data_IF_981421015054
#
_entry.id   IF_981421015054
#
_cell.length_a   1.000
_cell.length_b   1.000
_cell.length_c   1.000
_cell.angle_alpha   90.00
_cell.angle_beta   90.00
_cell.angle_gamma   90.00
#
_symmetry.space_group_name_H-M   'P 1'
#
loop_
_entity.id
_entity.type
_entity.pdbx_description
1 polymer ?
#
# COMPACT_ATOMS: atom_id res chain seq x y z
N UNK A 1 -27.09 37.37 129.06
CA UNK A 1 -26.82 35.90 129.02
C UNK A 1 -28.57 35.08 128.63
N UNK A 2 -28.24 33.96 127.78
CA UNK A 2 -29.27 33.32 127.10
C UNK A 2 -31.25 33.64 126.95
N UNK A 3 -31.10 33.47 125.65
CA UNK A 3 -32.84 33.27 125.16
C UNK A 3 -32.58 32.33 124.05
N UNK A 4 -33.78 31.58 124.20
CA UNK A 4 -34.31 30.42 124.12
C UNK A 4 -35.49 31.16 123.26
N UNK A 5 -36.28 29.60 121.93
CA UNK A 5 -37.56 29.52 121.76
C UNK A 5 -38.33 30.08 120.41
N UNK A 6 -39.36 29.26 119.19
CA UNK A 6 -39.48 28.93 118.52
C UNK A 6 -40.33 30.11 118.39
N UNK A 7 -40.10 30.79 117.02
CA UNK A 7 -41.59 30.92 116.00
C UNK A 7 -41.26 31.69 114.60
N UNK A 8 -41.93 31.87 113.70
CA UNK A 8 -41.44 31.82 112.31
C UNK A 8 -41.04 33.43 111.51
N UNK A 9 -40.49 33.53 110.90
CA UNK A 9 -40.68 34.33 109.96
C UNK A 9 -40.93 34.28 108.29
N UNK A 10 -41.94 34.63 107.51
CA UNK A 10 -41.97 34.49 106.46
C UNK A 10 -41.04 34.74 105.74
N UNK A 11 -39.91 34.90 104.97
CA UNK A 11 -39.52 36.38 103.85
C UNK A 11 -41.04 35.73 102.54
N UNK A 12 -41.79 36.60 102.52
CA UNK A 12 -42.74 36.85 101.65
C UNK A 12 -41.80 36.69 100.13
N UNK A 13 -42.48 35.79 99.52
CA UNK A 13 -41.98 35.46 97.83
C UNK A 13 -43.09 36.99 97.56
N UNK A 14 -42.57 37.76 96.88
CA UNK A 14 -43.27 38.70 96.49
C UNK A 14 -44.04 38.00 95.36
N UNK A 15 -45.52 38.44 95.07
CA UNK A 15 -46.43 37.77 93.98
C UNK A 15 -45.61 37.38 92.69
N UNK A 16 -45.59 36.19 92.19
CA UNK A 16 -45.31 36.09 90.65
C UNK A 16 -45.28 37.30 89.73
N UNK A 17 -44.43 38.31 89.51
CA UNK A 17 -44.28 39.11 88.96
C UNK A 17 -44.25 38.60 87.61
N UNK A 18 -45.11 38.40 86.18
CA UNK A 18 -45.42 38.18 85.27
C UNK A 18 -44.42 38.56 84.80
N UNK A 19 -43.14 38.20 84.49
CA UNK A 19 -41.77 38.21 83.57
C UNK A 19 -41.27 36.92 82.68
N UNK A 20 -41.42 36.85 81.64
CA UNK A 20 -41.17 35.87 80.71
C UNK A 20 -39.43 35.66 81.06
N UNK A 21 -39.65 33.88 80.96
CA UNK A 21 -38.67 33.06 81.10
C UNK A 21 -37.38 33.74 80.56
N UNK A 22 -36.15 33.81 81.53
CA UNK A 22 -35.43 34.65 80.70
C UNK A 22 -34.15 34.48 79.35
N UNK A 23 -34.31 33.26 78.99
CA UNK A 23 -33.66 33.05 77.87
C UNK A 23 -35.39 32.96 76.72
N UNK A 24 -36.19 33.19 76.55
CA UNK A 24 -37.24 33.17 76.14
C UNK A 24 -38.23 34.95 76.05
N UNK A 25 -37.42 36.05 76.83
CA UNK A 25 -37.59 37.44 76.38
C UNK A 25 -37.39 38.09 75.27
N UNK A 26 -38.80 37.48 74.24
CA UNK A 26 -39.13 38.15 73.45
C UNK A 26 -38.40 39.67 72.87
N UNK A 27 -38.13 40.38 73.87
CA UNK A 27 -37.62 42.33 73.29
C UNK A 27 -35.96 41.86 72.72
N UNK A 28 -35.43 40.77 73.04
CA UNK A 28 -34.22 40.30 72.48
C UNK A 28 -33.88 39.79 70.93
N UNK A 29 -34.92 39.38 70.65
CA UNK A 29 -35.50 38.82 69.45
C UNK A 29 -34.98 39.92 68.47
N UNK A 30 -35.54 41.06 68.12
CA UNK A 30 -35.88 42.06 67.37
C UNK A 30 -34.38 42.67 67.04
N UNK A 31 -33.08 42.67 68.18
CA UNK A 31 -32.01 43.23 67.34
C UNK A 31 -31.29 41.84 66.93
N UNK A 32 -31.52 40.10 67.41
CA UNK A 32 -30.77 39.28 67.20
C UNK A 32 -30.84 38.88 65.57
N UNK A 33 -32.65 39.16 65.17
CA UNK A 33 -32.87 39.22 63.85
C UNK A 33 -32.66 40.27 63.14
N UNK A 34 -32.41 41.17 63.32
CA UNK A 34 -31.75 42.27 62.07
C UNK A 34 -29.82 41.76 62.08
N UNK A 35 -29.29 41.54 63.61
CA UNK A 35 -27.52 40.99 63.30
C UNK A 35 -27.74 40.06 62.52
N UNK A 36 -28.93 38.44 62.55
CA UNK A 36 -28.65 37.50 61.32
C UNK A 36 -29.21 38.01 60.12
N UNK A 37 -29.91 39.33 59.54
CA UNK A 37 -30.46 39.56 58.23
C UNK A 37 -29.33 40.33 57.81
N UNK A 38 -28.21 40.87 58.38
CA UNK A 38 -26.95 41.92 58.11
C UNK A 38 -26.07 40.70 57.91
N UNK A 39 -25.33 39.88 58.87
CA UNK A 39 -24.83 38.99 58.51
C UNK A 39 -24.99 37.82 57.58
N UNK A 40 -26.25 37.12 57.46
CA UNK A 40 -26.56 36.31 56.54
C UNK A 40 -26.68 37.56 54.97
N UNK A 41 -27.32 38.33 54.90
CA UNK A 41 -26.79 38.92 53.61
C UNK A 41 -25.48 39.54 53.51
N UNK A 42 -24.64 39.77 54.09
CA UNK A 42 -22.80 39.96 54.10
C UNK A 42 -22.67 38.77 53.59
N UNK A 43 -23.07 37.18 53.86
CA UNK A 43 -22.75 36.05 53.80
C UNK A 43 -23.48 35.82 52.33
N UNK A 44 -24.20 36.15 51.70
CA UNK A 44 -25.09 35.77 50.31
C UNK A 44 -24.61 36.48 49.14
N UNK A 45 -23.76 37.82 49.82
CA UNK A 45 -23.23 38.70 48.79
C UNK A 45 -21.70 38.11 48.50
N UNK A 46 -21.28 37.79 49.29
CA UNK A 46 -20.08 37.48 49.42
C UNK A 46 -19.94 35.99 48.43
N UNK A 47 -21.08 34.83 49.10
CA UNK A 47 -21.27 33.76 48.20
C UNK A 47 -21.54 33.93 46.36
N UNK A 48 -22.48 34.96 46.49
CA UNK A 48 -22.97 35.21 45.31
C UNK A 48 -21.98 35.90 44.70
N UNK A 49 -21.21 36.55 44.72
CA UNK A 49 -19.98 37.45 44.28
C UNK A 49 -18.84 37.14 43.80
N UNK A 50 -18.31 35.97 45.04
CA UNK A 50 -17.21 35.01 44.99
C UNK A 50 -17.22 33.50 44.34
N UNK A 51 -17.95 32.99 44.77
CA UNK A 51 -17.95 31.35 44.96
C UNK A 51 -18.94 30.75 44.04
N UNK A 52 -20.01 31.56 43.55
CA UNK A 52 -20.77 31.34 42.34
C UNK A 52 -20.32 31.43 41.17
N UNK A 53 -19.40 32.64 40.51
CA UNK A 53 -18.11 32.97 39.99
C UNK A 53 -17.14 32.26 39.90
N UNK A 54 -16.50 31.36 40.74
CA UNK A 54 -15.39 30.78 40.53
C UNK A 54 -15.79 29.38 40.34
N UNK A 55 -16.77 29.00 40.81
CA UNK A 55 -17.71 27.56 40.14
C UNK A 55 -17.75 27.19 39.20
N UNK A 56 -18.55 28.14 38.45
CA UNK A 56 -18.83 28.77 37.40
C UNK A 56 -17.64 28.84 36.28
N UNK A 57 -16.71 29.35 36.54
CA UNK A 57 -15.16 29.28 35.47
C UNK A 57 -14.98 27.98 35.89
N UNK A 58 -15.07 27.14 36.60
CA UNK A 58 -14.29 25.87 36.26
C UNK A 58 -15.10 25.03 36.09
N UNK A 59 -16.40 24.87 35.88
CA UNK A 59 -17.54 24.42 34.97
C UNK A 59 -16.89 24.73 33.79
N UNK A 60 -16.91 25.68 33.22
CA UNK A 60 -16.90 26.66 31.97
C UNK A 60 -15.48 25.65 31.28
N UNK A 61 -14.14 25.82 32.10
CA UNK A 61 -12.72 25.69 31.88
C UNK A 61 -13.23 24.02 31.45
N UNK A 62 -13.40 23.36 32.15
CA UNK A 62 -14.36 21.59 32.17
C UNK A 62 -14.42 21.43 30.69
N UNK A 63 -15.25 21.87 30.73
CA UNK A 63 -16.57 21.47 29.54
C UNK A 63 -15.36 22.40 28.07
N UNK A 64 -15.01 23.40 28.09
CA UNK A 64 -14.47 23.88 26.92
C UNK A 64 -13.21 23.03 26.25
N UNK A 65 -12.51 22.36 27.94
CA UNK A 65 -11.29 21.13 27.62
C UNK A 65 -12.07 19.86 26.68
N UNK A 66 -13.03 19.81 27.45
CA UNK A 66 -14.09 18.40 26.86
C UNK A 66 -14.22 18.55 25.61
N UNK A 67 -14.86 19.63 25.05
CA UNK A 67 -15.16 20.52 23.71
C UNK A 67 -13.99 19.93 22.97
N UNK A 68 -12.74 20.89 23.41
CA UNK A 68 -11.66 20.71 22.47
C UNK A 68 -11.05 19.50 22.14
N UNK A 69 -11.51 18.52 22.85
CA UNK A 69 -10.37 17.67 23.62
C UNK A 69 -11.41 16.71 22.38
N UNK A 70 -12.41 16.34 22.26
CA UNK A 70 -13.99 16.08 21.76
C UNK A 70 -13.20 16.16 20.06
N UNK A 71 -13.46 17.58 19.73
CA UNK A 71 -12.69 18.44 18.07
C UNK A 71 -11.16 17.76 17.60
N UNK A 72 -10.59 18.05 18.42
CA UNK A 72 -9.20 17.31 18.42
C UNK A 72 -9.19 15.51 18.12
N UNK A 73 -10.01 15.06 18.53
CA UNK A 73 -10.47 13.63 18.49
C UNK A 73 -10.90 13.02 17.10
N UNK A 74 -12.08 14.23 16.95
CA UNK A 74 -12.73 13.69 15.47
C UNK A 74 -12.00 14.24 14.36
N UNK A 75 -11.31 15.64 14.40
CA UNK A 75 -10.30 15.69 13.79
C UNK A 75 -9.22 15.11 12.97
N UNK A 76 -8.59 13.95 14.07
CA UNK A 76 -7.62 13.09 14.01
C UNK A 76 -8.49 12.42 13.51
N UNK A 77 -9.48 11.15 13.94
CA UNK A 77 -9.93 10.23 12.97
C UNK A 77 -10.38 10.77 11.74
N UNK A 78 -10.63 12.30 11.39
CA UNK A 78 -10.55 12.11 9.97
C UNK A 78 -10.26 12.60 9.33
N UNK A 79 -8.70 12.78 9.70
CA UNK A 79 -6.97 12.63 8.64
C UNK A 79 -6.97 11.22 8.57
N UNK A 80 -7.00 10.92 10.05
CA UNK A 80 -6.54 9.56 9.80
C UNK A 80 -7.16 8.62 8.56
N UNK A 81 -8.59 8.45 8.67
CA UNK A 81 -9.48 7.79 7.82
C UNK A 81 -9.16 8.31 6.16
N UNK A 82 -9.03 9.59 5.71
CA UNK A 82 -8.60 9.82 4.82
C UNK A 82 -6.86 9.44 4.28
N UNK A 83 -6.02 9.56 5.02
CA UNK A 83 -4.67 8.81 4.86
C UNK A 83 -4.87 7.21 4.27
N UNK A 84 -6.13 6.44 5.67
CA UNK A 84 -6.16 5.52 5.05
C UNK A 84 -6.81 4.80 3.78
N UNK A 85 -7.48 5.87 3.22
CA UNK A 85 -8.27 5.71 1.79
C UNK A 85 -7.78 6.10 0.84
N UNK A 86 -6.39 7.13 1.01
CA UNK A 86 -4.93 7.62 0.46
C UNK A 86 -4.33 6.62 -0.03
N UNK A 87 -3.87 5.43 1.26
CA UNK A 87 -3.02 4.72 1.31
C UNK A 87 -3.57 3.68 0.74
N UNK A 88 -4.83 3.01 0.56
CA UNK A 88 -5.64 1.84 0.25
C UNK A 88 -5.58 2.17 -1.11
N UNK A 89 -5.88 3.28 -1.75
CA UNK A 89 -5.72 3.51 -3.46
C UNK A 89 -4.77 3.73 -3.87
N UNK A 90 -3.54 4.05 -2.84
CA UNK A 90 -2.08 3.99 -3.54
C UNK A 90 -1.59 2.88 -3.77
N UNK A 91 -1.98 2.07 -2.90
CA UNK A 91 -1.87 0.44 -2.89
C UNK A 91 -2.67 -0.47 -4.15
N UNK A 92 -3.84 -0.14 -3.88
CA UNK A 92 -4.28 -0.84 -5.09
C UNK A 92 -3.89 0.17 -6.55
N UNK A 93 -3.57 0.93 -6.69
CA UNK A 93 -3.24 1.60 -8.09
C UNK A 93 -1.57 1.45 -8.10
N UNK A 94 -1.05 0.81 -7.11
CA UNK A 94 0.43 0.20 -7.37
C UNK A 94 0.18 -1.13 -8.07
N UNK A 95 -0.38 -1.76 -7.48
CA UNK A 95 -0.58 -3.61 -7.66
C UNK A 95 -1.19 -3.48 -9.36
N UNK A 96 -2.12 -2.63 -9.36
CA UNK A 96 -2.75 -2.36 -10.95
C UNK A 96 -1.52 -2.15 -11.69
N UNK A 97 -0.95 -1.04 -11.63
CA UNK A 97 0.67 -0.60 -12.31
C UNK A 97 1.16 -1.83 -12.24
N UNK A 98 1.63 -2.66 -11.23
CA UNK A 98 2.52 -3.89 -11.57
C UNK A 98 2.09 -4.72 -12.39
N UNK A 99 0.99 -5.28 -11.96
CA UNK A 99 0.14 -6.22 -13.06
C UNK A 99 0.21 -6.05 -14.37
N UNK A 100 -0.41 -4.38 -14.64
CA UNK A 100 -0.27 -3.50 -16.02
C UNK A 100 1.11 -4.08 -17.09
N UNK A 101 2.13 -3.71 -15.75
CA UNK A 101 3.62 -3.40 -16.30
C UNK A 101 4.17 -5.05 -16.68
N UNK A 102 3.97 -6.34 -15.97
CA UNK A 102 4.10 -7.16 -16.02
C UNK A 102 3.20 -7.86 -17.20
N UNK A 103 2.02 -7.43 -17.39
CA UNK A 103 1.35 -8.25 -18.66
C UNK A 103 2.01 -7.49 -19.89
N UNK A 104 1.77 -6.79 -19.98
CA UNK A 104 2.56 -5.42 -21.12
C UNK A 104 3.77 -6.12 -21.65
N UNK A 105 4.85 -6.18 -21.05
CA UNK A 105 6.44 -7.34 -20.95
C UNK A 105 6.16 -8.77 -21.31
N UNK A 106 5.15 -9.42 -20.63
CA UNK A 106 5.02 -10.30 -21.22
C UNK A 106 4.57 -10.89 -23.02
N UNK A 107 3.63 -9.91 -23.20
CA UNK A 107 3.00 -9.41 -24.31
C UNK A 107 4.43 -9.15 -25.23
N UNK A 108 4.83 -8.39 -25.31
CA UNK A 108 6.11 -8.13 -25.75
C UNK A 108 6.94 -8.88 -25.99
N UNK A 109 7.55 -9.61 -25.08
CA UNK A 109 8.52 -10.58 -25.33
C UNK A 109 8.04 -11.64 -26.09
N UNK A 110 6.59 -12.02 -26.07
CA UNK A 110 6.08 -13.25 -26.58
C UNK A 110 6.24 -12.89 -28.22
N UNK A 111 6.28 -11.43 -28.70
CA UNK A 111 6.27 -11.03 -29.97
C UNK A 111 7.06 -10.57 -30.20
N UNK A 112 8.49 -10.33 -29.60
CA UNK A 112 9.98 -10.33 -29.88
C UNK A 112 10.46 -11.40 -30.16
N UNK A 113 9.90 -12.49 -29.41
CA UNK A 113 10.65 -13.60 -29.33
C UNK A 113 9.78 -14.53 -30.77
N UNK A 114 8.72 -14.16 -31.26
CA UNK A 114 8.08 -15.04 -32.22
C UNK A 114 8.44 -13.84 -33.50
N UNK A 115 9.18 -12.99 -33.66
CA UNK A 115 9.97 -12.24 -34.23
C UNK A 115 11.29 -12.69 -34.61
N UNK A 116 11.98 -12.94 -33.56
CA UNK A 116 13.45 -13.45 -33.71
C UNK A 116 13.49 -14.80 -34.29
N UNK A 117 12.42 -15.44 -33.71
CA UNK A 117 12.23 -17.06 -34.19
C UNK A 117 11.54 -16.86 -35.31
N UNK A 118 10.78 -16.07 -36.17
CA UNK A 118 10.43 -15.92 -37.83
C UNK A 118 12.17 -15.37 -38.74
N UNK A 119 12.47 -14.62 -37.98
CA UNK A 119 13.71 -14.08 -38.36
C UNK A 119 15.33 -15.23 -38.83
N UNK A 120 15.16 -15.78 -37.94
CA UNK A 120 16.05 -17.03 -37.58
C UNK A 120 15.18 -18.10 -39.02
N UNK A 121 14.40 -18.55 -38.37
CA UNK A 121 13.78 -19.77 -39.46
C UNK A 121 14.01 -19.02 -40.90
N UNK A 122 13.67 -18.08 -41.34
CA UNK A 122 13.94 -17.46 -42.85
C UNK A 122 15.44 -17.23 -43.53
N UNK A 123 16.15 -17.23 -42.46
CA UNK A 123 17.52 -17.01 -42.18
C UNK A 123 18.05 -18.71 -42.55
N UNK A 124 18.04 -19.53 -41.60
CA UNK A 124 17.89 -20.86 -41.76
C UNK A 124 17.48 -21.43 -42.88
N UNK A 125 16.22 -21.20 -43.50
CA UNK A 125 15.64 -21.54 -44.74
C UNK A 125 16.76 -21.16 -46.07
N UNK A 126 17.33 -19.58 -45.82
CA UNK A 126 17.67 -19.33 -46.88
C UNK A 126 19.51 -19.91 -46.84
N UNK A 127 20.40 -20.23 -46.04
CA UNK A 127 21.59 -20.72 -45.87
C UNK A 127 21.09 -22.39 -46.39
N UNK A 128 19.82 -23.03 -45.95
CA UNK A 128 19.75 -24.23 -46.56
C UNK A 128 19.69 -24.28 -47.85
N UNK A 129 18.97 -23.39 -48.85
CA UNK A 129 19.03 -23.55 -50.31
C UNK A 129 20.63 -23.28 -50.92
N UNK A 130 20.93 -22.23 -50.14
CA UNK A 130 22.51 -22.53 -50.64
C UNK A 130 23.34 -23.06 -50.47
N UNK A 131 23.46 -23.53 -49.51
CA UNK A 131 23.85 -24.94 -49.53
C UNK A 131 23.27 -26.38 -49.99
N UNK A 132 22.53 -26.45 -50.70
CA UNK A 132 21.70 -26.96 -51.63
C UNK A 132 22.02 -26.97 -52.74
N UNK A 133 22.08 -25.21 -53.39
CA UNK A 133 22.73 -25.04 -54.52
C UNK A 133 24.38 -25.31 -54.54
N UNK A 134 24.92 -25.65 -53.91
CA UNK A 134 26.43 -25.61 -53.65
C UNK A 134 27.13 -26.81 -53.75
N UNK A 135 25.86 -27.89 -52.96
CA UNK A 135 26.17 -29.65 -53.30
C UNK A 135 25.82 -29.89 -54.50
N UNK A 136 24.63 -29.41 -54.88
CA UNK A 136 24.20 -29.54 -56.57
C UNK A 136 25.63 -29.50 -57.51
N UNK A 137 26.17 -28.18 -57.26
CA UNK A 137 27.11 -27.32 -57.94
C UNK A 137 28.43 -28.13 -58.10
N UNK A 138 28.66 -28.34 -56.72
CA UNK A 138 30.04 -29.23 -56.53
C UNK A 138 29.74 -30.77 -57.16
N UNK A 139 28.43 -31.66 -56.77
CA UNK A 139 28.20 -32.84 -57.56
C UNK A 139 28.22 -32.44 -59.03
N UNK A 140 27.89 -31.91 -59.75
CA UNK A 140 27.67 -31.44 -61.68
C UNK A 140 29.78 -31.35 -61.65
N UNK A 141 29.88 -29.99 -61.53
CA UNK A 141 31.44 -30.17 -61.27
C UNK A 141 32.18 -32.07 -61.37
N UNK A 142 32.68 -32.57 -59.88
CA UNK A 142 32.72 -33.44 -59.83
C UNK A 142 32.24 -34.79 -60.49
N UNK A 143 31.27 -34.83 -60.91
CA UNK A 143 30.87 -35.84 -62.48
C UNK A 143 31.40 -35.69 -63.50
N UNK A 144 31.61 -34.12 -63.88
CA UNK A 144 32.41 -33.42 -64.92
C UNK A 144 33.75 -33.79 -64.90
N UNK A 145 34.10 -34.11 -63.35
CA UNK A 145 35.99 -34.27 -64.08
C UNK A 145 36.34 -35.84 -64.17
N UNK A 146 35.07 -36.42 -63.30
CA UNK A 146 34.81 -37.88 -63.71
C UNK A 146 35.41 -38.35 -64.89
N UNK A 147 33.79 -37.98 -65.54
CA UNK A 147 33.94 -38.14 -66.89
C UNK A 147 35.45 -37.70 -67.69
N UNK A 148 35.96 -36.58 -67.64
CA UNK A 148 37.29 -35.75 -68.46
C UNK A 148 38.50 -36.75 -67.92
N UNK A 149 38.46 -37.06 -66.99
CA UNK A 149 39.32 -38.09 -66.40
C UNK A 149 39.10 -39.59 -66.97
N UNK A 150 38.03 -40.18 -66.95
CA UNK A 150 37.43 -41.19 -67.50
C UNK A 150 37.83 -41.31 -69.24
N UNK A 151 37.36 -40.45 -69.90
CA UNK A 151 37.88 -40.15 -71.47
C UNK A 151 39.27 -39.88 -71.62
N UNK A 152 40.24 -39.67 -71.02
CA UNK A 152 41.59 -39.33 -71.09
C UNK A 152 42.16 -40.67 -70.59
N UNK A 153 41.78 -41.60 -69.79
CA UNK A 153 42.15 -43.03 -69.00
C UNK A 153 41.82 -43.69 -70.40
N UNK A 154 40.27 -43.74 -70.52
CA UNK A 154 40.00 -44.87 -71.89
C UNK A 154 41.01 -44.46 -73.38
N UNK A 155 41.57 -43.17 -73.58
CA UNK A 155 42.31 -42.69 -74.98
C UNK A 155 43.66 -43.41 -74.54
N UNK A 156 44.07 -43.56 -73.35
CA UNK A 156 45.54 -43.93 -73.80
C UNK A 156 45.31 -45.69 -73.19
N UNK A 157 44.45 -46.33 -72.76
CA UNK A 157 43.95 -47.78 -72.88
C UNK A 157 44.01 -47.75 -74.44
N UNK A 158 43.41 -47.19 -75.13
CA UNK A 158 42.98 -47.27 -76.54
C UNK A 158 44.46 -47.27 -77.15
N UNK A 159 44.73 -45.91 -76.69
CA UNK A 159 46.21 -45.78 -77.34
C UNK A 159 47.24 -47.26 -77.15
N UNK A 160 47.30 -47.43 -75.92
CA UNK A 160 48.48 -48.61 -75.73
C UNK A 160 47.94 -49.95 -75.98
N UNK A 161 46.54 -50.30 -76.70
CA UNK A 161 46.28 -51.37 -76.80
C UNK A 161 46.13 -51.52 -78.48
N UNK A 162 45.90 -50.95 -78.80
CA UNK A 162 45.82 -50.76 -80.64
C UNK A 162 46.32 -49.77 -81.47
N UNK A 163 47.60 -49.35 -80.89
CA UNK A 163 47.82 -47.89 -81.29
C UNK A 163 47.75 -47.35 -82.20
N UNK A 164 46.13 -47.01 -82.48
CA UNK A 164 45.52 -46.10 -83.03
C UNK A 164 45.39 -44.92 -82.26
N UNK A 165 46.37 -43.56 -82.39
CA UNK A 165 45.28 -41.83 -81.74
C UNK A 165 44.29 -41.86 -82.56
N UNK A 166 43.14 -42.39 -81.46
CA UNK A 166 41.57 -41.69 -81.57
C UNK A 166 41.37 -40.69 -80.69
N UNK A 167 40.70 -39.24 -81.66
CA UNK A 167 40.03 -38.09 -81.36
C UNK A 167 39.53 -38.24 -79.90
N UNK A 168 40.00 -37.62 -79.02
CA UNK A 168 39.23 -37.16 -78.05
C UNK A 168 37.92 -36.55 -78.07
N UNK A 169 37.18 -36.54 -78.83
CA UNK A 169 35.67 -36.02 -79.27
C UNK A 169 35.38 -37.49 -79.76
N UNK A 170 35.92 -38.43 -80.09
CA UNK A 170 35.18 -40.02 -80.68
C UNK A 170 34.78 -40.48 -79.11
N UNK A 171 36.40 -41.20 -78.60
CA UNK A 171 36.20 -41.01 -76.95
C UNK A 171 34.92 -40.45 -76.39
N UNK A 172 35.13 -39.21 -76.03
CA UNK A 172 33.77 -38.95 -75.00
C UNK A 172 32.47 -39.20 -76.03
N UNK A 173 32.58 -39.68 -77.04
CA UNK A 173 30.73 -39.77 -77.56
C UNK A 173 30.81 -41.08 -77.32
N UNK A 174 31.70 -42.41 -77.40
CA UNK A 174 31.72 -43.27 -77.23
C UNK A 174 31.28 -43.79 -76.05
N UNK A 175 32.02 -43.10 -74.74
CA UNK A 175 31.77 -42.85 -73.15
C UNK A 175 29.83 -42.27 -72.75
N UNK A 176 29.64 -41.67 -73.65
CA UNK A 176 28.22 -41.08 -73.65
C UNK A 176 27.03 -42.36 -74.18
N UNK A 177 27.71 -42.96 -74.86
CA UNK A 177 26.65 -43.93 -75.72
C UNK A 177 26.56 -45.21 -74.62
N UNK A 178 28.06 -45.83 -74.33
CA UNK A 178 28.20 -46.71 -73.16
C UNK A 178 28.07 -46.19 -71.82
N UNK A 179 27.06 -45.37 -71.08
CA UNK A 179 26.88 -44.88 -70.01
C UNK A 179 25.27 -45.26 -69.67
N UNK A 180 24.85 -45.95 -68.48
CA UNK A 180 23.75 -46.42 -68.52
C UNK A 180 22.65 -45.28 -68.47
N UNK A 181 21.50 -45.29 -69.37
CA UNK A 181 20.12 -44.24 -69.72
C UNK A 181 20.19 -44.01 -68.01
N UNK A 182 20.15 -42.72 -67.59
CA UNK A 182 19.04 -42.23 -66.32
C UNK A 182 17.70 -42.83 -65.92
N UNK A 183 18.04 -43.47 -65.17
CA UNK A 183 16.65 -43.74 -64.55
C UNK A 183 16.44 -42.87 -63.54
#
# INVERSE_FOLDING_TARGET
MAAPTKTGTGVGHPPPSGGNFPPLDTSTFVPQLIWLAISFGLLYLLMSRIALPRIGQVIEERRERIQRDLDAAERLKGETEQALAAYEQALAQARAKAHGIASGERERLAADGERERQRVEQQLAAQLADADKRIAATKTKALAQINEVAADTAGAVVKALIGADVSRDEVVKALAAAAPAKS
#
